data_IF_444248595009
#
_entry.id   IF_444248595009
#
_cell.length_a   1.000
_cell.length_b   1.000
_cell.length_c   1.000
_cell.angle_alpha   90.00
_cell.angle_beta   90.00
_cell.angle_gamma   90.00
#
_symmetry.space_group_name_H-M   'P 1'
#
loop_
_entity.id
_entity.type
_entity.pdbx_description
1 polymer ?
#
# COMPACT_ATOMS: atom_id res chain seq x y z
N UNK A 1 26.93 8.71 40.94
CA UNK A 1 26.52 8.97 40.03
C UNK A 1 25.39 10.00 40.03
N UNK A 2 24.66 10.10 38.72
CA UNK A 2 23.99 11.14 38.43
C UNK A 2 22.87 10.22 36.97
N UNK A 3 21.66 11.07 37.20
CA UNK A 3 20.48 10.46 36.17
C UNK A 3 20.68 11.45 35.55
N UNK A 4 20.73 10.80 33.70
CA UNK A 4 20.32 12.41 32.93
C UNK A 4 19.03 11.75 32.10
N UNK A 5 17.93 12.53 31.76
CA UNK A 5 16.72 12.40 31.11
C UNK A 5 16.90 13.50 30.02
N UNK A 6 17.31 12.48 28.85
CA UNK A 6 17.70 13.10 27.60
C UNK A 6 16.19 13.24 27.00
N UNK A 7 15.42 12.17 27.35
CA UNK A 7 14.08 12.68 26.34
C UNK A 7 12.63 12.57 27.10
N UNK A 8 11.60 13.10 26.50
CA UNK A 8 10.41 13.39 27.62
C UNK A 8 9.55 12.55 26.58
N UNK A 9 8.35 12.42 27.02
CA UNK A 9 7.07 11.77 26.38
C UNK A 9 6.43 12.87 26.15
N UNK A 10 5.68 12.20 24.31
CA UNK A 10 5.20 13.26 23.43
C UNK A 10 3.85 13.82 24.47
N UNK A 11 3.55 15.49 24.42
CA UNK A 11 2.99 16.37 25.02
C UNK A 11 2.88 16.75 26.28
N UNK A 12 4.26 16.23 27.14
CA UNK A 12 4.52 16.61 28.09
C UNK A 12 5.31 17.82 28.36
N UNK A 13 5.15 18.60 28.92
CA UNK A 13 5.66 19.84 29.01
C UNK A 13 6.73 19.58 29.95
N UNK A 14 8.62 20.45 29.28
CA UNK A 14 9.39 19.84 30.32
C UNK A 14 9.39 20.59 31.95
N UNK A 15 9.17 22.19 31.83
CA UNK A 15 8.75 23.02 32.73
C UNK A 15 7.62 22.29 33.92
N UNK A 16 6.56 21.62 33.42
CA UNK A 16 5.90 20.89 34.52
C UNK A 16 6.67 20.26 34.93
N UNK A 17 7.21 19.35 34.15
CA UNK A 17 7.58 17.19 34.60
C UNK A 17 8.87 18.04 35.72
N UNK A 18 9.81 19.19 35.80
CA UNK A 18 10.65 19.26 36.60
C UNK A 18 10.32 19.83 38.01
N UNK A 19 8.48 21.04 38.11
CA UNK A 19 8.34 21.25 38.91
C UNK A 19 7.62 20.46 39.89
N UNK A 20 7.00 19.04 39.09
CA UNK A 20 6.47 17.80 39.42
C UNK A 20 7.82 17.07 40.60
N UNK A 21 8.87 17.31 40.02
CA UNK A 21 9.53 16.62 40.46
C UNK A 21 10.06 17.36 41.58
N UNK A 22 10.57 18.29 41.51
CA UNK A 22 10.82 19.48 42.72
C UNK A 22 9.92 19.78 43.80
N UNK A 23 8.75 19.65 43.39
CA UNK A 23 7.75 19.08 44.61
C UNK A 23 7.81 17.90 45.00
N UNK A 24 8.09 16.69 44.92
CA UNK A 24 8.15 15.50 45.27
C UNK A 24 9.46 15.51 46.06
N UNK A 25 10.22 16.54 46.09
CA UNK A 25 11.42 16.91 46.73
C UNK A 25 11.23 17.35 48.06
N UNK A 26 10.31 18.63 47.66
CA UNK A 26 10.17 19.69 48.84
C UNK A 26 8.98 18.87 49.65
N UNK A 27 7.89 18.20 49.13
CA UNK A 27 7.17 17.38 50.30
C UNK A 27 7.51 16.39 50.88
N UNK A 28 8.87 15.95 50.66
CA UNK A 28 10.20 14.87 51.02
C UNK A 28 9.12 13.73 50.79
N UNK A 29 7.93 13.31 49.53
CA UNK A 29 7.21 12.60 49.06
C UNK A 29 8.24 11.50 48.84
N UNK A 30 9.53 12.13 47.55
CA UNK A 30 10.29 11.50 47.10
C UNK A 30 11.60 11.06 48.71
N UNK A 31 11.94 10.46 49.06
CA UNK A 31 13.34 10.95 49.62
C UNK A 31 14.61 10.04 49.22
N UNK A 32 14.54 9.62 47.85
CA UNK A 32 15.70 9.07 47.32
C UNK A 32 16.40 10.20 46.60
N UNK A 33 15.84 11.32 46.11
CA UNK A 33 16.33 12.44 45.02
C UNK A 33 16.80 13.42 46.70
N UNK A 34 18.19 14.17 46.20
CA UNK A 34 18.09 15.55 46.32
C UNK A 34 18.35 16.41 45.81
N UNK A 35 18.13 16.47 44.48
CA UNK A 35 17.77 17.39 43.62
C UNK A 35 17.73 17.04 42.16
N UNK A 36 17.31 18.25 41.38
CA UNK A 36 16.88 18.39 39.86
C UNK A 36 17.29 19.59 39.33
N UNK A 37 18.25 19.38 38.41
CA UNK A 37 19.07 20.69 37.35
C UNK A 37 18.17 20.62 36.24
N UNK A 38 17.52 21.71 35.21
CA UNK A 38 17.67 21.72 33.65
C UNK A 38 18.91 22.65 33.26
N UNK A 39 19.56 21.28 33.19
CA UNK A 39 20.95 21.74 32.06
C UNK A 39 20.24 21.76 30.47
N UNK A 40 19.19 21.97 30.36
CA UNK A 40 18.53 21.74 28.62
C UNK A 40 19.42 22.92 28.06
N UNK A 41 19.71 23.00 26.70
CA UNK A 41 19.77 23.72 25.82
C UNK A 41 18.98 23.82 24.44
N UNK A 42 19.77 22.88 23.23
CA UNK A 42 18.74 22.59 21.96
C UNK A 42 18.34 21.56 22.15
N UNK A 43 19.02 20.86 23.09
CA UNK A 43 18.29 19.34 23.31
C UNK A 43 17.90 19.57 25.01
N UNK A 44 17.07 18.30 25.44
CA UNK A 44 16.62 18.27 26.36
C UNK A 44 17.32 17.49 27.39
N UNK A 45 17.90 17.84 28.36
CA UNK A 45 18.81 17.53 29.28
C UNK A 45 18.16 17.48 31.07
N UNK A 46 17.64 17.03 31.48
CA UNK A 46 16.97 16.96 33.13
C UNK A 46 18.34 15.92 33.83
N UNK A 47 18.75 16.63 34.97
CA UNK A 47 20.04 16.02 35.87
C UNK A 47 19.47 15.56 37.24
N UNK A 48 19.34 14.32 37.62
CA UNK A 48 18.59 14.00 38.78
C UNK A 48 19.63 13.87 39.53
N UNK A 49 20.14 14.36 41.01
CA UNK A 49 21.05 13.37 41.77
C UNK A 49 20.66 12.97 43.32
N UNK A 50 20.93 11.73 42.97
CA UNK A 50 20.35 10.88 43.95
C UNK A 50 20.65 11.60 45.44
N UNK A 51 20.03 11.35 46.50
CA UNK A 51 20.41 11.44 48.02
C UNK A 51 21.61 10.88 48.84
N UNK A 52 21.71 9.89 48.32
CA UNK A 52 22.53 8.86 48.63
C UNK A 52 23.10 7.89 47.56
N UNK A 53 24.86 7.36 47.63
CA UNK A 53 25.69 7.01 46.51
C UNK A 53 24.61 5.67 46.55
N UNK A 54 24.09 4.98 47.95
CA UNK A 54 23.56 3.37 47.93
C UNK A 54 22.44 3.32 47.18
N UNK A 55 21.85 4.80 46.83
CA UNK A 55 20.43 4.05 45.88
C UNK A 55 20.83 3.41 44.38
N UNK A 56 20.26 2.17 44.05
CA UNK A 56 20.04 1.71 43.13
C UNK A 56 19.63 2.22 42.06
N UNK A 57 20.37 2.88 41.10
CA UNK A 57 19.84 3.75 39.71
C UNK A 57 18.08 3.17 39.25
N UNK A 58 18.27 1.70 39.05
CA UNK A 58 16.83 1.11 39.15
C UNK A 58 15.40 1.90 39.58
N UNK A 59 15.85 1.63 41.14
CA UNK A 59 14.66 1.63 41.98
C UNK A 59 14.40 3.43 42.03
N UNK A 60 15.29 3.96 41.58
CA UNK A 60 15.16 5.69 41.55
C UNK A 60 14.11 6.15 40.15
N UNK A 61 14.59 5.30 39.13
CA UNK A 61 13.83 5.40 37.96
C UNK A 61 12.60 4.88 38.24
N UNK A 62 12.31 3.99 38.69
CA UNK A 62 10.91 3.40 38.72
C UNK A 62 10.10 3.93 39.36
N UNK A 63 10.60 4.53 41.11
CA UNK A 63 9.87 5.63 41.26
C UNK A 63 9.26 6.87 40.32
N UNK A 64 10.27 7.60 40.26
CA UNK A 64 9.96 8.23 38.65
C UNK A 64 8.83 8.37 37.99
N UNK A 65 8.81 7.10 37.11
CA UNK A 65 8.28 6.70 36.46
C UNK A 65 6.69 6.64 36.80
N UNK A 66 6.37 6.23 38.13
CA UNK A 66 4.96 5.88 39.09
C UNK A 66 4.87 7.26 39.51
N UNK A 67 5.74 8.30 39.95
CA UNK A 67 5.33 9.45 40.67
C UNK A 67 5.04 10.53 39.53
N UNK A 68 5.82 10.76 38.29
CA UNK A 68 6.15 11.78 37.41
C UNK A 68 5.09 11.12 36.15
N UNK A 69 5.38 12.30 35.12
CA UNK A 69 4.57 12.11 33.50
C UNK A 69 6.19 11.86 33.14
N UNK A 70 6.89 11.11 33.42
CA UNK A 70 8.13 10.76 33.04
C UNK A 70 7.58 9.40 31.95
N UNK A 71 6.58 8.56 32.47
CA UNK A 71 5.67 7.46 31.59
C UNK A 71 4.36 7.82 31.50
N UNK A 72 3.73 7.93 30.56
CA UNK A 72 2.70 8.27 30.05
C UNK A 72 2.12 6.99 29.39
N UNK A 73 0.91 6.81 29.64
CA UNK A 73 -0.04 5.65 29.09
C UNK A 73 -0.89 6.16 27.91
N UNK A 74 -0.81 5.49 26.73
CA UNK A 74 -1.41 6.46 25.89
C UNK A 74 -2.20 5.49 25.31
N UNK A 75 -3.62 5.76 25.63
CA UNK A 75 -4.77 4.70 25.29
C UNK A 75 -5.06 4.63 23.69
N UNK A 76 -4.81 3.09 23.18
CA UNK A 76 -5.33 2.56 21.83
C UNK A 76 -6.82 2.54 22.17
N UNK A 77 -7.50 3.30 21.16
CA UNK A 77 -8.90 3.32 20.85
C UNK A 77 -9.37 3.30 19.53
N UNK A 78 -9.28 1.60 19.08
CA UNK A 78 -9.03 1.77 17.43
C UNK A 78 -10.51 1.58 17.08
N UNK A 79 -11.29 2.40 16.61
CA UNK A 79 -12.68 2.80 16.68
C UNK A 79 -12.54 2.39 14.80
N UNK A 80 -12.83 1.45 14.21
CA UNK A 80 -12.51 1.07 12.57
C UNK A 80 -13.49 0.74 11.99
N UNK A 81 -13.63 0.73 10.64
CA UNK A 81 -14.74 0.11 9.77
C UNK A 81 -14.57 -1.04 9.33
N UNK A 82 -15.07 -2.38 9.61
CA UNK A 82 -14.83 -3.63 9.68
C UNK A 82 -15.38 -3.37 7.72
N UNK A 83 -14.98 -4.68 7.31
CA UNK A 83 -15.45 -4.76 5.55
C UNK A 83 -16.77 -4.52 5.14
N UNK A 84 -17.54 -4.75 6.53
CA UNK A 84 -19.41 -4.97 5.92
C UNK A 84 -19.27 -2.91 6.27
N UNK A 85 -18.27 -2.07 6.51
CA UNK A 85 -18.86 -0.61 6.51
C UNK A 85 -19.31 -0.29 7.93
N UNK A 86 -19.43 -1.45 8.71
CA UNK A 86 -19.80 -0.72 10.27
C UNK A 86 -18.87 -0.20 11.14
N UNK A 87 -18.60 0.31 12.43
CA UNK A 87 -18.04 1.17 12.92
C UNK A 87 -17.86 0.19 14.29
N UNK A 88 -16.74 -1.01 14.31
CA UNK A 88 -16.23 -1.35 15.59
C UNK A 88 -15.36 -1.20 16.55
N UNK A 89 -15.16 -0.84 17.62
CA UNK A 89 -13.94 -1.03 18.06
C UNK A 89 -12.82 -2.29 18.02
N UNK A 90 -11.66 -2.46 17.70
CA UNK A 90 -11.43 -3.72 17.78
C UNK A 90 -10.00 -3.75 18.06
N UNK A 91 -8.63 -5.25 18.75
CA UNK A 91 -8.18 -5.36 18.99
C UNK A 91 -7.02 -4.79 17.84
N UNK A 92 -5.28 -4.71 18.00
CA UNK A 92 -4.32 -4.04 16.85
C UNK A 92 -4.24 -5.62 15.94
N UNK A 93 -4.75 -7.00 16.50
CA UNK A 93 -4.50 -8.14 15.44
C UNK A 93 -6.34 -8.20 15.04
N UNK A 94 -7.02 -8.03 15.18
CA UNK A 94 -8.26 -7.89 14.39
C UNK A 94 -7.99 -6.68 13.47
N UNK A 95 -7.65 -5.75 13.66
CA UNK A 95 -7.33 -4.44 12.47
C UNK A 95 -6.47 -4.81 11.36
N UNK A 96 -5.04 -5.84 11.77
CA UNK A 96 -4.53 -6.13 11.20
C UNK A 96 -4.63 -7.20 10.00
N UNK A 97 -5.88 -8.23 10.85
CA UNK A 97 -6.62 -9.31 10.18
C UNK A 97 -7.21 -8.70 9.20
N UNK A 98 -8.34 -7.72 9.34
CA UNK A 98 -9.17 -7.37 8.48
C UNK A 98 -8.25 -6.43 6.95
N UNK A 99 -7.43 -5.86 7.45
CA UNK A 99 -6.74 -5.08 6.53
C UNK A 99 -5.96 -6.45 5.19
N UNK A 100 -5.28 -6.94 5.68
CA UNK A 100 -4.83 -7.97 4.88
C UNK A 100 -5.91 -8.70 4.41
N UNK A 101 -7.27 -9.03 4.94
CA UNK A 101 -8.06 -9.30 4.05
C UNK A 101 -8.91 -8.62 3.11
N UNK A 102 -8.69 -7.09 3.55
CA UNK A 102 -9.33 -5.96 1.96
C UNK A 102 -8.28 -6.13 1.19
N UNK A 103 -6.83 -6.33 1.67
CA UNK A 103 -5.50 -5.98 0.75
C UNK A 103 -6.38 -7.40 -0.37
N UNK A 104 -6.55 -8.11 0.00
CA UNK A 104 -5.99 -9.70 -0.81
C UNK A 104 -7.37 -9.64 -1.61
N UNK A 105 -8.23 -9.32 -1.33
CA UNK A 105 -9.57 -9.20 -2.12
C UNK A 105 -9.50 -8.19 -3.26
N UNK A 106 -8.84 -7.05 -2.78
CA UNK A 106 -8.54 -5.70 -3.95
C UNK A 106 -7.27 -6.32 -5.02
N UNK A 107 -6.54 -7.44 -4.36
CA UNK A 107 -5.48 -7.64 -5.49
C UNK A 107 -6.30 -8.69 -6.41
N UNK A 108 -6.63 -9.67 -6.05
CA UNK A 108 -7.96 -10.27 -6.75
C UNK A 108 -8.97 -9.49 -7.74
N UNK A 109 -9.32 -8.38 -7.31
CA UNK A 109 -10.25 -7.31 -7.80
C UNK A 109 -9.49 -7.00 -9.13
N UNK A 110 -8.73 -6.80 -8.78
CA UNK A 110 -7.85 -5.53 -9.22
C UNK A 110 -7.18 -6.18 -10.44
N UNK A 111 -6.47 -7.62 -10.56
CA UNK A 111 -6.01 -9.15 -11.45
C UNK A 111 -7.39 -9.28 -12.42
N UNK A 112 -8.24 -9.54 -12.09
CA UNK A 112 -9.57 -10.21 -12.71
C UNK A 112 -10.12 -9.14 -13.86
N UNK A 113 -9.70 -7.67 -13.59
CA UNK A 113 -9.95 -6.96 -14.23
C UNK A 113 -9.07 -6.49 -15.50
N UNK A 114 -7.55 -6.90 -14.65
CA UNK A 114 -6.89 -6.71 -15.53
C UNK A 114 -6.68 -7.38 -16.65
N UNK A 115 -6.89 -8.81 -16.18
CA UNK A 115 -7.17 -10.29 -17.37
C UNK A 115 -8.00 -10.11 -18.06
N UNK A 116 -9.29 -9.21 -17.85
CA UNK A 116 -10.26 -8.99 -18.71
C UNK A 116 -10.11 -8.40 -19.88
N UNK A 117 -9.60 -6.83 -19.88
CA UNK A 117 -9.02 -5.84 -20.49
C UNK A 117 -8.06 -6.87 -21.51
N UNK A 118 -7.16 -7.32 -20.48
CA UNK A 118 -6.07 -7.98 -21.80
C UNK A 118 -6.27 -9.16 -22.83
N UNK A 119 -7.46 -9.68 -22.42
CA UNK A 119 -8.11 -10.40 -23.07
C UNK A 119 -8.55 -10.23 -23.90
N UNK A 120 -9.77 -8.79 -23.77
CA UNK A 120 -9.98 -7.93 -25.12
C UNK A 120 -8.89 -7.18 -25.61
N UNK A 121 -8.06 -7.18 -25.60
CA UNK A 121 -7.34 -6.22 -26.07
C UNK A 121 -6.33 -7.49 -27.03
N UNK A 122 -5.61 -8.64 -26.55
CA UNK A 122 -5.10 -9.60 -27.17
C UNK A 122 -6.14 -10.79 -28.59
N UNK A 123 -7.22 -10.02 -28.04
CA UNK A 123 -8.57 -10.75 -29.14
C UNK A 123 -8.49 -9.63 -30.31
N UNK A 124 -8.07 -8.18 -30.26
CA UNK A 124 -8.38 -7.54 -30.86
C UNK A 124 -7.30 -7.73 -32.06
N UNK A 125 -5.90 -7.61 -31.13
CA UNK A 125 -4.75 -7.98 -31.71
C UNK A 125 -3.83 -8.84 -32.56
N UNK A 126 -4.92 -10.07 -32.17
CA UNK A 126 -5.05 -11.80 -33.20
C UNK A 126 -5.37 -11.02 -34.29
N UNK A 127 -6.70 -10.29 -34.23
CA UNK A 127 -7.27 -9.63 -35.76
C UNK A 127 -6.80 -8.83 -36.32
N UNK A 128 -5.62 -7.83 -36.08
CA UNK A 128 -5.40 -6.81 -36.34
C UNK A 128 -4.42 -7.94 -37.33
N UNK A 129 -3.40 -8.79 -36.53
CA UNK A 129 -2.38 -9.60 -37.04
C UNK A 129 -2.91 -10.14 -38.47
N UNK A 130 -4.08 -11.15 -37.80
CA UNK A 130 -4.63 -11.31 -38.96
C UNK A 130 -4.33 -10.79 -40.51
N UNK A 131 -5.30 -9.07 -40.43
CA UNK A 131 -5.41 -8.40 -41.42
C UNK A 131 -3.80 -8.53 -41.74
N UNK A 132 -3.18 -8.22 -41.34
CA UNK A 132 -1.28 -7.71 -41.72
C UNK A 132 -1.19 -9.11 -43.03
N UNK A 133 -1.38 -10.35 -42.51
CA UNK A 133 -1.14 -11.19 -43.25
C UNK A 133 -2.08 -11.45 -44.78
N UNK A 134 -3.48 -10.36 -44.59
CA UNK A 134 -4.26 -10.69 -45.72
C UNK A 134 -4.33 -9.05 -46.26
N UNK A 135 -3.90 -8.75 -46.20
CA UNK A 135 -4.33 -6.86 -46.34
C UNK A 135 -4.63 -6.48 -47.47
N UNK A 136 -4.34 -6.99 -48.56
CA UNK A 136 -4.61 -6.60 -49.74
C UNK A 136 -6.06 -7.25 -50.18
N UNK A 137 -6.46 -8.33 -49.63
CA UNK A 137 -7.97 -9.28 -49.87
C UNK A 137 -8.94 -8.30 -48.96
N UNK A 138 -8.12 -8.04 -47.63
CA UNK A 138 -9.13 -7.24 -46.76
C UNK A 138 -9.65 -5.90 -47.41
N UNK A 139 -9.02 -5.26 -47.43
CA UNK A 139 -9.03 -3.78 -48.71
C UNK A 139 -9.69 -4.50 -49.23
N UNK A 140 -10.04 -4.96 -50.36
CA UNK A 140 -10.76 -5.49 -51.63
C UNK A 140 -12.33 -5.61 -50.80
N UNK A 141 -12.45 -6.22 -49.98
CA UNK A 141 -13.35 -6.82 -49.32
C UNK A 141 -14.12 -5.25 -49.21
N UNK A 142 -13.42 -4.51 -48.13
CA UNK A 142 -13.69 -3.09 -47.62
C UNK A 142 -14.07 -2.14 -48.55
N UNK A 143 -14.12 -2.20 -50.10
CA UNK A 143 -13.97 -1.47 -50.72
C UNK A 143 -15.37 -1.76 -51.55
N UNK A 144 -15.74 -3.25 -52.39
CA UNK A 144 -16.45 -4.05 -52.52
C UNK A 144 -17.40 -4.28 -52.70
N UNK A 145 -17.04 -4.73 -51.00
CA UNK A 145 -18.51 -5.71 -50.85
C UNK A 145 -19.81 -4.37 -49.96
N UNK A 146 -20.89 -4.47 -50.38
CA UNK A 146 -22.17 -4.40 -49.68
C UNK A 146 -22.21 -4.17 -48.53
N UNK A 147 -21.90 -5.55 -47.73
CA UNK A 147 -21.87 -5.09 -46.22
C UNK A 147 -20.49 -5.91 -46.17
N UNK A 148 -19.42 -5.27 -45.74
CA UNK A 148 -18.27 -5.37 -45.47
C UNK A 148 -17.92 -6.07 -44.07
N UNK A 149 -18.81 -6.10 -42.97
CA UNK A 149 -19.06 -6.60 -41.82
C UNK A 149 -19.13 -8.03 -41.99
N UNK A 150 -20.04 -8.29 -42.54
CA UNK A 150 -20.59 -9.61 -42.78
C UNK A 150 -19.80 -10.80 -43.42
N UNK A 151 -19.14 -9.69 -44.65
CA UNK A 151 -18.06 -11.04 -45.32
C UNK A 151 -16.61 -11.29 -44.68
N UNK A 152 -15.94 -10.62 -43.87
CA UNK A 152 -15.21 -10.56 -42.78
C UNK A 152 -15.19 -11.34 -41.76
N UNK A 153 -16.32 -11.60 -41.09
CA UNK A 153 -16.70 -12.81 -40.50
C UNK A 153 -17.00 -13.65 -41.08
N UNK A 154 -17.58 -14.05 -42.41
CA UNK A 154 -17.98 -15.35 -42.92
C UNK A 154 -16.27 -15.78 -43.20
N UNK A 155 -15.44 -14.63 -43.83
CA UNK A 155 -14.59 -15.60 -45.47
C UNK A 155 -13.30 -15.76 -43.87
N UNK A 156 -13.01 -15.24 -43.04
CA UNK A 156 -11.53 -15.12 -42.01
C UNK A 156 -12.26 -15.08 -40.62
N UNK A 157 -13.95 -15.54 -40.31
CA UNK A 157 -13.57 -15.79 -39.26
C UNK A 157 -13.41 -14.98 -37.83
N UNK A 158 -13.71 -13.82 -38.33
CA UNK A 158 -13.45 -12.70 -37.40
C UNK A 158 -14.54 -12.81 -36.20
N UNK A 159 -14.10 -11.85 -35.01
CA UNK A 159 -15.16 -11.88 -34.03
C UNK A 159 -15.82 -10.50 -34.34
N UNK A 160 -16.95 -10.54 -34.07
CA UNK A 160 -17.54 -8.75 -33.72
C UNK A 160 -16.64 -7.44 -33.22
N UNK A 161 -16.19 -8.04 -32.65
CA UNK A 161 -15.28 -7.59 -31.58
C UNK A 161 -13.57 -6.68 -32.67
N UNK A 162 -13.73 -7.59 -33.42
CA UNK A 162 -12.44 -7.69 -34.42
C UNK A 162 -12.72 -7.10 -35.59
N UNK A 163 -13.90 -7.46 -35.65
CA UNK A 163 -14.45 -6.80 -37.02
C UNK A 163 -14.64 -5.26 -37.01
N UNK A 164 -14.86 -4.98 -36.04
CA UNK A 164 -15.29 -3.07 -35.51
C UNK A 164 -14.14 -2.61 -35.09
N UNK A 165 -12.57 -3.40 -34.64
CA UNK A 165 -11.60 -2.61 -34.35
C UNK A 165 -10.92 -2.37 -35.67
N UNK A 166 -11.06 -3.39 -36.68
CA UNK A 166 -10.52 -3.29 -38.19
C UNK A 166 -11.34 -2.38 -38.96
N UNK A 167 -12.03 -1.84 -39.21
CA UNK A 167 -13.13 -1.42 -39.71
C UNK A 167 -12.72 0.55 -39.49
N UNK A 168 -12.84 0.69 -37.93
CA UNK A 168 -12.58 2.00 -37.18
C UNK A 168 -10.79 2.13 -37.47
N UNK A 169 -10.07 1.21 -38.06
CA UNK A 169 -8.74 1.10 -38.33
C UNK A 169 -8.33 2.64 -39.01
N UNK A 170 -7.69 3.55 -38.32
CA UNK A 170 -6.66 4.66 -39.37
C UNK A 170 -5.79 3.99 -40.84
N UNK A 171 -5.91 4.27 -41.49
CA UNK A 171 -4.82 3.91 -42.69
C UNK A 171 -3.66 4.18 -42.39
N UNK A 172 -3.25 5.06 -41.69
CA UNK A 172 -1.49 4.77 -41.37
C UNK A 172 -1.05 3.92 -40.32
N UNK A 173 -2.05 3.18 -39.89
CA UNK A 173 -1.37 1.93 -39.10
C UNK A 173 -0.97 0.24 -39.33
N UNK A 174 -1.62 0.95 -41.32
CA UNK A 174 -1.30 -0.51 -42.22
C UNK A 174 -0.04 -0.49 -42.29
N UNK A 175 1.35 0.51 -42.07
CA UNK A 175 2.49 0.52 -41.99
C UNK A 175 3.44 -0.47 -41.55
N UNK A 176 3.98 -1.03 -42.37
CA UNK A 176 5.44 -2.43 -41.96
C UNK A 176 5.87 -2.14 -40.47
N UNK A 177 6.16 -0.93 -39.94
CA UNK A 177 6.09 -0.17 -38.87
C UNK A 177 5.19 -0.74 -37.52
N UNK A 178 4.51 -0.23 -37.63
CA UNK A 178 3.02 -0.66 -36.94
C UNK A 178 2.80 -2.09 -36.20
N UNK A 179 2.97 -2.76 -37.67
CA UNK A 179 3.07 -4.74 -37.46
C UNK A 179 3.94 -5.19 -36.68
N UNK A 180 5.20 -4.48 -36.30
CA UNK A 180 6.21 -4.99 -35.56
C UNK A 180 5.46 -4.37 -33.92
N UNK A 181 4.96 -3.26 -34.15
CA UNK A 181 4.51 -2.75 -32.24
C UNK A 181 3.71 -3.61 -31.89
N UNK A 182 2.61 -3.59 -33.11
CA UNK A 182 1.31 -4.45 -32.77
C UNK A 182 2.06 -5.90 -32.81
N UNK A 183 2.73 -6.86 -32.38
CA UNK A 183 3.48 -8.02 -32.50
C UNK A 183 3.85 -8.16 -30.80
N UNK A 184 4.56 -7.01 -30.94
CA UNK A 184 5.70 -6.98 -29.80
C UNK A 184 4.34 -7.05 -28.40
N UNK A 185 3.64 -5.90 -28.68
CA UNK A 185 2.56 -5.98 -27.58
C UNK A 185 1.62 -7.09 -27.42
N UNK A 186 1.56 -7.46 -28.83
CA UNK A 186 0.59 -9.35 -28.41
C UNK A 186 1.73 -10.35 -27.57
N UNK A 187 2.86 -9.76 -27.57
CA UNK A 187 3.98 -11.17 -27.01
C UNK A 187 3.86 -10.07 -25.56
N UNK A 188 3.61 -9.22 -25.23
CA UNK A 188 4.36 -8.67 -23.79
C UNK A 188 2.72 -8.69 -22.63
N UNK A 189 1.50 -8.66 -23.54
CA UNK A 189 0.17 -9.04 -23.13
C UNK A 189 0.12 -10.57 -22.61
N UNK A 190 0.61 -11.24 -23.66
CA UNK A 190 0.45 -12.63 -23.73
C UNK A 190 1.15 -13.30 -21.74
N UNK A 191 2.66 -12.64 -22.08
CA UNK A 191 3.10 -12.74 -20.78
C UNK A 191 2.61 -12.37 -19.54
N UNK A 192 1.89 -11.04 -19.55
CA UNK A 192 1.33 -10.33 -18.54
C UNK A 192 -0.14 -11.58 -18.25
N UNK A 193 -0.67 -11.87 -18.89
CA UNK A 193 -1.73 -12.73 -19.08
C UNK A 193 -1.44 -13.86 -18.15
N UNK A 194 -0.53 -14.53 -18.95
CA UNK A 194 0.09 -15.77 -18.42
C UNK A 194 0.38 -15.55 -16.92
N UNK A 195 1.33 -14.58 -16.50
CA UNK A 195 1.48 -14.15 -15.04
C UNK A 195 0.62 -13.95 -14.35
N UNK A 196 -0.61 -13.09 -14.32
CA UNK A 196 -1.78 -12.65 -13.82
C UNK A 196 -2.96 -14.15 -13.78
N UNK A 197 -2.51 -15.19 -14.97
CA UNK A 197 -3.66 -15.94 -14.47
C UNK A 197 -2.99 -17.32 -13.49
N UNK A 198 -1.79 -17.79 -13.51
CA UNK A 198 -0.71 -18.11 -12.39
C UNK A 198 -0.69 -17.49 -10.92
N UNK A 199 -1.27 -16.37 -11.08
CA UNK A 199 -1.30 -15.26 -9.76
C UNK A 199 -2.77 -15.96 -9.11
N UNK A 200 -3.49 -15.66 -9.64
CA UNK A 200 -5.04 -15.93 -9.72
C UNK A 200 -5.26 -17.53 -9.02
N UNK A 201 -4.87 -17.92 -9.26
CA UNK A 201 -4.69 -20.03 -9.64
C UNK A 201 -3.84 -20.51 -8.00
N UNK A 202 -3.00 -19.18 -7.53
CA UNK A 202 -2.49 -19.66 -6.49
C UNK A 202 -2.35 -18.60 -5.40
N UNK A 203 -2.79 -18.88 -4.07
CA UNK A 203 -2.65 -18.13 -3.08
C UNK A 203 -1.26 -18.31 -2.56
N UNK A 204 -0.46 -18.59 -2.90
CA UNK A 204 1.06 -18.61 -2.37
C UNK A 204 1.53 -17.62 -2.83
N UNK A 205 1.35 -17.10 -4.12
CA UNK A 205 1.37 -16.27 -5.22
C UNK A 205 0.70 -14.90 -4.64
N UNK A 206 0.07 -14.94 -4.38
CA UNK A 206 -1.39 -13.64 -3.73
C UNK A 206 -0.69 -13.42 -2.37
N UNK A 207 -0.11 -14.10 -1.66
CA UNK A 207 0.65 -13.82 -0.37
C UNK A 207 1.77 -12.96 -0.51
N UNK A 208 2.28 -13.16 -1.45
CA UNK A 208 4.07 -12.20 -1.90
C UNK A 208 3.74 -11.13 -2.75
N UNK A 209 2.57 -10.64 -3.13
CA UNK A 209 2.26 -9.52 -3.61
C UNK A 209 1.69 -8.48 -2.77
#
# INVERSE_FOLDING_TARGET
>A
YQISINEIPYQVSKSTLIEKIADLIISKKNKLIDNVIDESDQLVRIVIRPKNRNVKPEVLMESLFRQTDLQVRIPLNMNVLNSKLQPKVMSIKEVLVNFLSHRYEVLIRKSEFRLKNIKNRIEILIGFIKVYQNLDKIIKIIRNAEDPKLQLIKKFKFTQNQVNAILDMRLRNLRKLEEKEIKDEYKDLLSEKNFLTKLLSSKSLQKKE
#
